data_IF_158841733395
#
_entry.id   IF_158841733395
#
_cell.length_a   1.000
_cell.length_b   1.000
_cell.length_c   1.000
_cell.angle_alpha   90.00
_cell.angle_beta   90.00
_cell.angle_gamma   90.00
#
_symmetry.space_group_name_H-M   'P 1'
#
loop_
_entity.id
_entity.type
_entity.pdbx_description
1 polymer ?
#
# COMPACT_ATOMS: atom_id res chain seq x y z
N UNK A 1 1.51 17.02 -0.03
CA UNK A 1 2.72 16.20 0.21
C UNK A 1 3.23 15.48 0.91
N UNK A 2 2.55 14.07 0.88
CA UNK A 2 3.16 12.94 2.04
C UNK A 2 4.60 12.96 2.09
N UNK A 3 5.15 13.22 3.32
CA UNK A 3 6.62 13.10 3.76
C UNK A 3 6.96 11.84 3.48
N UNK A 4 8.10 11.67 2.24
CA UNK A 4 8.37 9.63 2.09
C UNK A 4 9.81 9.91 3.55
N UNK A 5 9.11 8.73 4.22
CA UNK A 5 9.66 8.08 5.32
C UNK A 5 11.64 8.11 5.00
N UNK A 6 11.98 7.70 4.06
CA UNK A 6 12.87 7.72 3.94
C UNK A 6 13.82 8.94 3.69
N UNK A 7 13.20 10.01 3.59
CA UNK A 7 13.55 11.28 3.97
C UNK A 7 13.69 11.88 4.73
N UNK A 8 12.20 11.40 5.56
CA UNK A 8 12.01 11.98 6.90
C UNK A 8 13.11 11.71 8.29
N UNK A 9 13.47 10.37 7.85
CA UNK A 9 14.02 9.30 8.92
C UNK A 9 15.58 8.96 8.66
N UNK A 10 15.93 8.48 6.98
CA UNK A 10 17.51 8.01 7.30
C UNK A 10 17.98 9.11 5.71
N UNK A 11 17.36 9.98 5.13
CA UNK A 11 18.11 11.29 4.16
C UNK A 11 19.02 12.77 5.87
N UNK A 12 18.19 12.26 6.76
CA UNK A 12 18.28 13.37 7.93
C UNK A 12 17.75 14.45 7.87
N UNK A 13 16.54 15.04 7.21
CA UNK A 13 16.54 15.94 6.31
C UNK A 13 16.09 16.83 7.39
N UNK A 14 15.24 16.35 8.89
CA UNK A 14 14.67 17.34 9.93
C UNK A 14 15.27 17.50 11.18
N UNK A 15 16.09 16.23 11.93
CA UNK A 15 16.21 16.53 13.12
C UNK A 15 17.66 15.45 14.01
N UNK A 16 18.21 15.34 12.43
CA UNK A 16 19.60 14.56 12.76
C UNK A 16 20.47 15.31 12.50
N UNK A 17 21.73 15.58 12.73
CA UNK A 17 22.70 16.04 12.28
C UNK A 17 23.50 15.37 11.43
N UNK A 18 22.96 13.79 11.34
CA UNK A 18 24.21 13.28 9.93
C UNK A 18 23.35 12.08 9.17
N UNK A 19 23.38 11.72 8.05
CA UNK A 19 23.11 10.97 7.60
C UNK A 19 22.84 9.24 8.40
N UNK A 20 21.64 8.49 8.04
CA UNK A 20 21.74 7.60 8.51
C UNK A 20 23.24 6.38 7.79
N UNK A 21 23.83 5.93 8.67
CA UNK A 21 25.45 4.75 8.17
C UNK A 21 24.71 4.15 7.80
N UNK A 22 23.79 3.36 7.71
CA UNK A 22 22.85 1.91 7.25
C UNK A 22 22.19 2.74 6.20
N UNK A 23 22.29 3.58 6.07
CA UNK A 23 21.32 4.01 4.57
C UNK A 23 22.42 4.42 3.16
N UNK A 24 22.29 3.64 2.17
CA UNK A 24 23.21 3.45 1.24
C UNK A 24 22.16 4.97 -0.01
N UNK A 25 22.52 5.63 -0.54
CA UNK A 25 22.17 7.39 -1.24
C UNK A 25 22.06 6.85 -2.16
N UNK A 26 23.21 5.77 -2.73
CA UNK A 26 23.38 5.90 -4.34
C UNK A 26 22.44 4.37 -4.66
N UNK A 27 22.02 3.28 -4.10
CA UNK A 27 21.23 2.29 -3.92
C UNK A 27 19.72 2.95 -3.96
N UNK A 28 19.49 3.69 -2.63
CA UNK A 28 18.40 4.25 -1.59
C UNK A 28 18.07 2.94 -0.74
N UNK A 29 18.80 1.77 -0.64
CA UNK A 29 18.53 0.45 0.58
C UNK A 29 18.79 0.97 1.48
N UNK A 30 18.43 0.20 2.46
CA UNK A 30 19.38 0.69 3.66
C UNK A 30 19.28 -0.55 4.42
N UNK A 31 21.12 -1.01 4.80
CA UNK A 31 21.49 -1.86 5.14
C UNK A 31 21.20 -3.04 6.11
N UNK A 32 20.11 -2.09 6.86
CA UNK A 32 20.17 -3.29 8.40
C UNK A 32 18.67 -3.80 7.84
N UNK A 33 17.53 -3.05 6.25
CA UNK A 33 16.79 -3.74 5.99
C UNK A 33 17.05 -5.16 5.29
N UNK A 34 18.28 -4.86 4.08
CA UNK A 34 19.04 -5.82 3.58
C UNK A 34 19.30 -7.17 4.17
N UNK A 35 20.13 -6.95 5.65
CA UNK A 35 20.09 -7.75 6.44
C UNK A 35 19.23 -9.05 7.45
N UNK A 36 17.94 -7.80 7.39
CA UNK A 36 16.49 -8.82 7.11
C UNK A 36 16.17 -9.28 8.94
N UNK A 37 17.16 -8.84 9.76
CA UNK A 37 16.79 -8.92 11.24
C UNK A 37 15.88 -8.02 11.63
N UNK A 38 15.10 -7.97 11.86
CA UNK A 38 13.98 -6.76 12.48
C UNK A 38 14.27 -6.92 13.89
N UNK A 39 15.15 -7.22 14.60
CA UNK A 39 15.52 -6.77 15.94
C UNK A 39 16.88 -6.01 15.77
N UNK A 40 17.60 -5.82 14.32
CA UNK A 40 18.77 -4.77 14.23
C UNK A 40 17.62 -3.48 13.56
N UNK A 41 17.19 -3.78 12.78
CA UNK A 41 16.06 -2.43 12.49
C UNK A 41 15.88 -1.49 13.60
N UNK A 42 15.05 -2.76 14.71
CA UNK A 42 14.33 -1.84 16.39
C UNK A 42 15.31 -1.03 16.68
N UNK A 43 16.74 -1.78 17.27
CA UNK A 43 17.80 -1.06 18.13
C UNK A 43 18.81 -0.46 17.58
N UNK A 44 18.61 -0.32 16.27
CA UNK A 44 19.82 0.66 15.40
C UNK A 44 19.14 1.61 14.71
N UNK A 45 17.98 1.01 13.91
CA UNK A 45 17.50 1.99 12.68
C UNK A 45 16.87 3.63 13.31
N UNK A 46 17.04 4.00 12.15
CA UNK A 46 16.83 5.39 12.57
C UNK A 46 15.41 5.75 12.05
N UNK A 47 14.96 4.82 11.28
CA UNK A 47 13.19 5.12 10.82
C UNK A 47 12.66 4.90 12.29
N UNK A 48 12.75 4.99 13.64
CA UNK A 48 11.78 4.98 14.70
C UNK A 48 10.43 3.93 14.60
N UNK A 49 11.29 2.80 14.54
CA UNK A 49 9.88 1.49 13.97
C UNK A 49 9.09 1.39 15.01
N UNK A 50 9.34 1.53 16.04
CA UNK A 50 8.52 1.67 17.55
C UNK A 50 7.87 2.50 17.07
N UNK A 51 7.46 3.55 17.31
CA UNK A 51 6.96 5.29 17.02
C UNK A 51 6.05 4.46 15.80
N UNK A 52 6.53 4.04 14.50
CA UNK A 52 5.50 3.32 13.74
C UNK A 52 4.56 2.31 13.88
N UNK A 53 5.29 1.36 14.87
CA UNK A 53 4.16 0.57 16.16
C UNK A 53 3.00 1.17 16.64
N UNK A 54 3.30 2.10 17.03
CA UNK A 54 2.55 2.71 18.18
C UNK A 54 1.43 3.77 17.36
N UNK A 55 2.10 4.40 16.05
CA UNK A 55 0.96 4.84 15.04
C UNK A 55 0.07 4.02 14.55
N UNK A 56 0.44 2.82 14.02
CA UNK A 56 -0.59 1.83 13.58
C UNK A 56 -0.88 1.41 14.69
N UNK A 57 -0.97 1.23 15.91
CA UNK A 57 -1.69 0.54 17.09
C UNK A 57 -2.50 1.70 17.51
N UNK A 58 -2.34 2.73 17.45
CA UNK A 58 -3.54 3.86 17.74
C UNK A 58 -4.73 3.89 16.60
N UNK A 59 -4.03 3.65 14.93
CA UNK A 59 -4.92 4.17 13.75
C UNK A 59 -5.75 2.89 14.31
N UNK A 60 -5.26 0.93 14.82
CA UNK A 60 -6.05 0.34 14.41
C UNK A 60 -7.10 0.36 15.64
N UNK A 61 -7.14 0.79 17.30
CA UNK A 61 -7.76 0.87 17.89
C UNK A 61 -8.58 2.25 17.76
N UNK A 62 -8.19 2.72 16.84
CA UNK A 62 -9.34 3.86 16.90
C UNK A 62 -10.51 3.26 15.95
N UNK A 63 -10.88 2.15 15.39
CA UNK A 63 -11.61 1.54 14.76
C UNK A 63 -12.24 0.91 15.75
N UNK A 64 -12.42 0.27 16.97
CA UNK A 64 -13.09 0.04 17.88
C UNK A 64 -13.54 1.20 19.02
N UNK A 65 -13.49 2.38 18.41
CA UNK A 65 -13.93 3.40 19.68
C UNK A 65 -14.96 3.13 19.47
N UNK A 66 -16.30 2.75 18.81
CA UNK A 66 -17.60 2.67 18.88
C UNK A 66 -17.62 1.14 20.28
N UNK A 67 -17.26 0.37 20.45
CA UNK A 67 -16.92 -0.53 20.73
C UNK A 67 -16.34 -0.88 22.62
N UNK A 68 -15.21 -0.65 22.40
CA UNK A 68 -14.22 -0.18 23.71
C UNK A 68 -14.45 1.02 23.92
N UNK A 69 -14.65 0.56 25.93
CA UNK A 69 -14.64 1.87 26.63
C UNK A 69 -13.23 2.89 26.64
N UNK A 70 -13.23 3.80 26.48
CA UNK A 70 -11.88 4.88 26.45
C UNK A 70 -11.23 4.56 27.62
N UNK A 71 -10.86 4.57 28.39
CA UNK A 71 -10.39 3.79 29.58
C UNK A 71 -9.56 2.98 29.52
N UNK A 72 -10.19 1.79 28.61
CA UNK A 72 -9.81 0.38 28.24
C UNK A 72 -8.86 0.57 27.38
N UNK A 73 -8.84 1.44 26.37
CA UNK A 73 -8.84 1.74 25.06
C UNK A 73 -7.16 2.05 25.62
N UNK A 74 -7.25 3.40 26.01
CA UNK A 74 -6.19 4.07 26.99
C UNK A 74 -4.86 3.14 27.34
N UNK A 75 -5.61 1.95 28.18
CA UNK A 75 -4.87 0.44 28.51
C UNK A 75 -3.73 0.50 27.45
N UNK A 76 -4.72 0.06 25.92
CA UNK A 76 -3.77 -1.29 25.23
C UNK A 76 -3.57 -0.15 24.15
N UNK A 77 -3.35 1.34 23.89
CA UNK A 77 -2.85 2.07 23.65
C UNK A 77 -1.37 2.25 23.81
N UNK A 78 -1.26 2.33 25.78
CA UNK A 78 -0.01 1.97 26.18
C UNK A 78 0.68 0.57 26.12
N UNK A 79 0.18 -0.49 26.20
CA UNK A 79 0.44 -1.82 26.86
C UNK A 79 0.98 -2.92 25.11
N UNK A 80 -0.08 -2.70 24.07
CA UNK A 80 0.28 -3.39 22.56
C UNK A 80 1.49 -2.64 21.78
N UNK A 81 1.62 -1.67 21.74
CA UNK A 81 2.56 -1.52 20.94
C UNK A 81 4.02 -1.78 21.61
N UNK A 82 4.45 -2.01 22.55
CA UNK A 82 5.37 -2.74 23.55
C UNK A 82 5.44 -4.20 22.57
N UNK A 83 4.38 -5.13 23.34
CA UNK A 83 4.69 -6.78 22.88
C UNK A 83 4.07 -6.82 21.05
N UNK A 84 3.43 -5.74 20.30
CA UNK A 84 3.94 -6.32 19.11
C UNK A 84 5.09 -5.97 18.56
N UNK A 85 5.82 -4.97 18.59
CA UNK A 85 6.98 -4.54 18.37
C UNK A 85 7.91 -5.95 19.40
N UNK A 86 8.15 -6.20 20.14
CA UNK A 86 8.49 -7.52 20.52
C UNK A 86 8.32 -8.64 19.62
N UNK A 87 7.23 -8.78 18.98
CA UNK A 87 7.19 -10.14 18.67
C UNK A 87 7.40 -10.03 16.97
N UNK A 88 7.31 -8.32 16.31
CA UNK A 88 8.07 -8.20 15.12
C UNK A 88 9.41 -8.39 15.00
N UNK A 89 10.16 -8.10 16.52
CA UNK A 89 11.88 -8.37 16.33
C UNK A 89 12.15 -9.62 16.32
N UNK A 90 11.57 -9.98 16.42
CA UNK A 90 11.93 -12.04 16.55
C UNK A 90 11.44 -12.84 15.32
N UNK A 91 11.26 -11.41 14.27
CA UNK A 91 10.69 -11.99 13.14
C UNK A 91 11.51 -11.44 11.95
N UNK A 92 11.46 -12.17 10.75
CA UNK A 92 12.41 -11.79 9.56
C UNK A 92 11.46 -10.80 8.60
N UNK A 93 12.47 -9.92 7.87
CA UNK A 93 11.95 -9.34 6.70
C UNK A 93 12.04 -10.33 5.11
N UNK A 94 10.41 -11.18 4.82
CA UNK A 94 10.98 -12.20 3.94
C UNK A 94 10.85 -11.77 2.48
N UNK A 95 10.59 -10.16 2.37
CA UNK A 95 10.26 -9.57 1.15
C UNK A 95 10.55 -8.08 1.11
N UNK A 96 11.66 -7.87 0.37
CA UNK A 96 12.26 -6.27 0.16
C UNK A 96 13.09 -5.47 1.23
N UNK A 97 13.80 -4.74 1.01
CA UNK A 97 14.63 -4.25 1.92
C UNK A 97 14.13 -2.69 1.86
N UNK A 98 12.62 -2.14 1.96
CA UNK A 98 12.65 -0.93 2.30
C UNK A 98 11.83 -0.42 3.47
N UNK A 99 11.90 0.82 3.55
CA UNK A 99 10.67 1.22 4.39
C UNK A 99 9.53 1.33 4.30
N UNK A 100 9.06 1.29 2.90
CA UNK A 100 7.68 0.97 2.74
C UNK A 100 7.26 -0.23 3.01
N UNK A 101 8.03 -1.43 2.77
CA UNK A 101 7.84 -2.82 3.07
C UNK A 101 8.03 -2.63 4.62
N UNK A 102 8.93 -2.46 5.18
CA UNK A 102 8.92 -2.18 6.45
C UNK A 102 7.62 -1.75 7.44
N UNK A 103 6.84 -0.45 6.55
CA UNK A 103 5.54 -0.21 6.93
C UNK A 103 4.41 -0.83 6.97
N UNK A 104 4.23 -1.78 5.85
CA UNK A 104 3.56 -2.71 5.27
C UNK A 104 2.79 -3.52 6.32
N UNK A 105 4.55 -4.31 6.60
CA UNK A 105 5.01 -5.52 7.56
C UNK A 105 3.96 -4.94 8.77
N UNK A 106 4.78 -3.83 9.69
CA UNK A 106 4.25 -3.32 10.87
C UNK A 106 2.75 -3.46 10.88
N UNK A 107 1.98 -2.77 9.73
CA UNK A 107 0.54 -2.97 9.55
C UNK A 107 -0.15 -3.68 9.81
N UNK A 108 0.61 -4.43 8.56
CA UNK A 108 -0.28 -5.93 8.83
C UNK A 108 0.00 -7.00 9.75
N UNK A 109 0.79 -6.39 10.72
CA UNK A 109 0.82 -7.25 11.87
C UNK A 109 0.14 -6.69 13.01
N UNK A 110 0.10 -5.26 13.11
CA UNK A 110 -1.21 -4.97 14.12
C UNK A 110 -2.42 -4.96 13.92
N UNK A 111 -2.64 -4.95 12.71
CA UNK A 111 -4.04 -5.40 12.08
C UNK A 111 -4.43 -6.97 12.29
N UNK A 112 -3.65 -7.49 12.45
CA UNK A 112 -4.04 -9.43 12.72
C UNK A 112 -4.17 -9.30 14.16
N UNK A 113 -2.75 -8.79 15.00
CA UNK A 113 -2.94 -9.01 16.26
C UNK A 113 -3.19 -8.49 17.28
N UNK A 114 -4.04 -7.40 16.62
CA UNK A 114 -5.00 -6.45 18.01
C UNK A 114 -6.25 -6.89 18.00
N UNK A 115 -6.65 -7.68 17.43
CA UNK A 115 -8.17 -8.12 17.22
C UNK A 115 -8.12 -9.83 18.29
N UNK A 116 -7.08 -10.04 17.72
CA UNK A 116 -6.85 -11.77 18.59
C UNK A 116 -6.57 -11.39 20.14
N UNK A 117 -6.05 -10.07 20.40
CA UNK A 117 -5.70 -10.20 21.93
C UNK A 117 -7.09 -9.44 22.02
N UNK A 118 -8.01 -8.72 21.55
CA UNK A 118 -9.22 -8.03 22.44
C UNK A 118 -10.04 -9.15 22.02
N UNK A 119 -10.15 -9.99 21.55
CA UNK A 119 -11.29 -11.48 21.47
C UNK A 119 -10.77 -12.25 22.76
N UNK A 120 -9.22 -12.44 22.81
CA UNK A 120 -8.84 -13.15 23.99
C UNK A 120 -9.09 -12.79 25.20
N UNK A 121 -9.08 -11.36 25.13
CA UNK A 121 -9.79 -10.59 26.95
C UNK A 121 -11.25 -10.70 26.85
N UNK A 122 -11.87 -10.94 25.54
CA UNK A 122 -13.26 -11.10 26.14
C UNK A 122 -14.21 -9.65 25.27
N UNK A 123 -13.18 -8.95 24.95
CA UNK A 123 -13.60 -7.52 24.39
C UNK A 123 -14.56 -7.22 23.00
N UNK A 124 -14.25 -8.16 22.09
CA UNK A 124 -14.61 -8.91 20.64
C UNK A 124 -14.92 -9.89 20.53
N UNK A 125 -16.07 -10.45 20.06
CA UNK A 125 -16.35 -11.63 19.92
C UNK A 125 -15.77 -12.86 18.53
N UNK A 126 -15.22 -13.56 18.91
CA UNK A 126 -14.36 -14.61 18.22
C UNK A 126 -15.04 -14.93 16.77
N UNK A 127 -16.39 -14.78 16.47
CA UNK A 127 -17.16 -14.86 15.45
C UNK A 127 -16.67 -13.47 14.31
N UNK A 128 -16.16 -12.32 14.84
CA UNK A 128 -16.50 -11.29 14.27
C UNK A 128 -15.45 -11.19 13.66
N UNK A 129 -14.17 -12.15 13.29
CA UNK A 129 -13.38 -12.82 12.88
C UNK A 129 -13.47 -13.67 12.01
N UNK A 130 -14.48 -14.56 11.70
CA UNK A 130 -14.17 -15.61 10.52
C UNK A 130 -13.59 -14.90 9.43
N UNK A 131 -12.68 -15.72 8.48
CA UNK A 131 -12.05 -15.50 7.17
C UNK A 131 -12.89 -14.43 6.06
N UNK A 132 -14.35 -14.48 6.55
CA UNK A 132 -15.23 -14.02 5.62
C UNK A 132 -15.13 -12.79 5.85
N UNK A 133 -15.09 -11.89 6.85
CA UNK A 133 -14.76 -10.20 7.31
C UNK A 133 -13.02 -9.68 6.21
N UNK A 134 -12.86 -10.75 6.69
CA UNK A 134 -11.29 -10.25 5.33
C UNK A 134 -11.63 -10.28 4.42
N UNK A 135 -12.31 -10.97 3.51
CA UNK A 135 -12.88 -10.93 2.19
C UNK A 135 -14.13 -10.48 2.07
N UNK A 136 -14.81 -9.24 3.48
CA UNK A 136 -15.89 -8.66 2.60
C UNK A 136 -14.90 -7.23 2.89
N UNK A 137 -15.01 -6.93 1.69
CA UNK A 137 -14.91 -5.79 0.86
C UNK A 137 -15.78 -4.95 1.77
N UNK A 138 -15.45 -3.66 2.63
CA UNK A 138 -16.79 -2.80 3.17
C UNK A 138 -17.55 -2.11 2.15
N UNK A 139 -18.76 -2.37 1.93
CA UNK A 139 -19.77 -2.09 1.35
C UNK A 139 -19.34 -0.37 1.07
N UNK A 140 -19.56 0.30 -0.40
CA UNK A 140 -19.24 1.33 -0.61
C UNK A 140 -19.31 2.74 0.65
N UNK A 141 -19.02 2.66 1.46
CA UNK A 141 -19.83 3.90 2.50
C UNK A 141 -19.15 3.73 4.13
N UNK A 142 -18.72 2.74 4.76
CA UNK A 142 -18.46 2.75 6.14
C UNK A 142 -16.52 2.28 6.59
N UNK A 143 -16.06 1.94 5.12
CA UNK A 143 -14.53 1.78 5.72
C UNK A 143 -13.48 2.01 3.95
N UNK A 144 -12.72 2.50 3.82
CA UNK A 144 -12.01 2.72 2.87
C UNK A 144 -11.17 1.73 3.04
N UNK A 145 -10.72 0.68 2.51
CA UNK A 145 -9.65 0.13 2.31
C UNK A 145 -8.83 0.92 2.13
N UNK A 146 -7.56 1.40 2.57
CA UNK A 146 -7.11 2.03 1.33
C UNK A 146 -6.77 2.04 0.47
N UNK A 147 -6.73 2.94 -0.56
CA UNK A 147 -6.51 2.03 -1.64
C UNK A 147 -5.36 1.61 -2.10
N UNK A 148 -4.01 1.96 -1.13
CA UNK A 148 -2.87 1.52 -0.96
C UNK A 148 -2.86 0.36 -1.02
N UNK A 149 -3.95 -0.73 -0.31
CA UNK A 149 -3.80 -2.02 -0.43
C UNK A 149 -3.38 -2.50 -1.26
N UNK A 150 -4.41 -2.21 -2.78
CA UNK A 150 -4.82 -2.90 -3.70
C UNK A 150 -3.76 -2.14 -5.21
N UNK A 151 -3.23 -0.60 -4.84
CA UNK A 151 -2.18 0.01 -5.29
C UNK A 151 -1.32 -0.24 -5.07
N UNK A 152 -0.69 -0.89 -3.92
CA UNK A 152 0.28 -1.68 -3.62
C UNK A 152 0.62 -2.70 -4.42
N UNK A 153 -0.10 -3.97 -4.71
CA UNK A 153 -0.21 -4.93 -5.04
C UNK A 153 0.14 -4.79 -6.96
N UNK A 154 -0.74 -4.07 -7.26
CA UNK A 154 -0.41 -3.63 -8.45
C UNK A 154 0.74 -3.08 -8.87
N UNK A 155 1.19 -2.15 -7.77
CA UNK A 155 2.75 -1.83 -8.24
C UNK A 155 4.06 -2.98 -7.85
N UNK A 156 3.59 -3.88 -6.99
CA UNK A 156 4.49 -4.84 -6.82
C UNK A 156 4.57 -5.77 -7.84
N UNK A 157 2.92 -6.35 -8.59
CA UNK A 157 3.18 -7.13 -10.26
C UNK A 157 4.31 -6.15 -11.08
N UNK A 158 3.44 -4.72 -11.38
CA UNK A 158 4.54 -4.19 -12.42
C UNK A 158 5.75 -4.32 -11.95
N UNK A 159 6.42 -4.01 -10.68
CA UNK A 159 7.77 -3.87 -10.54
C UNK A 159 8.25 -5.21 -10.77
N UNK A 160 8.02 -6.51 -10.41
CA UNK A 160 8.41 -7.53 -10.56
C UNK A 160 8.41 -8.04 -12.20
N UNK A 161 7.54 -7.53 -12.85
CA UNK A 161 7.38 -7.62 -14.23
C UNK A 161 8.66 -7.09 -14.99
N UNK A 162 9.10 -6.00 -14.42
CA UNK A 162 10.31 -5.37 -15.08
C UNK A 162 11.17 -6.25 -14.83
N UNK A 163 11.33 -6.16 -13.21
CA UNK A 163 12.82 -7.36 -12.76
C UNK A 163 12.71 -8.63 -13.51
N UNK A 164 11.94 -9.27 -13.97
CA UNK A 164 12.10 -10.51 -14.53
C UNK A 164 12.17 -10.22 -16.26
N UNK A 165 12.14 -9.26 -16.97
CA UNK A 165 12.49 -9.19 -17.84
C UNK A 165 13.87 -9.36 -18.49
N UNK A 166 14.36 -9.90 -19.39
CA UNK A 166 15.52 -10.23 -20.15
C UNK A 166 15.73 -9.48 -21.22
N UNK A 167 14.93 -9.19 -22.19
CA UNK A 167 14.99 -8.31 -23.44
C UNK A 167 15.06 -6.91 -23.23
N UNK A 168 16.04 -5.96 -23.61
CA UNK A 168 15.96 -4.56 -23.07
C UNK A 168 14.90 -3.86 -23.54
N UNK A 169 14.51 -3.97 -24.93
CA UNK A 169 13.65 -3.40 -25.88
C UNK A 169 12.29 -3.60 -25.07
N UNK A 170 11.95 -4.91 -25.23
CA UNK A 170 10.41 -5.01 -23.71
C UNK A 170 10.91 -4.78 -22.45
N UNK A 171 11.91 -4.42 -22.07
CA UNK A 171 12.08 -3.75 -20.50
C UNK A 171 11.98 -2.81 -20.10
N UNK A 172 12.13 -1.71 -21.60
CA UNK A 172 11.88 -0.33 -21.58
C UNK A 172 10.24 0.03 -21.73
N UNK A 173 9.81 -0.69 -22.38
CA UNK A 173 8.56 -0.84 -22.58
C UNK A 173 7.61 -1.04 -21.27
N UNK A 174 8.16 -2.09 -20.53
CA UNK A 174 7.70 -2.15 -19.26
C UNK A 174 7.99 -1.53 -18.02
N UNK A 175 9.22 -0.44 -18.09
CA UNK A 175 9.37 0.58 -17.27
C UNK A 175 8.52 1.45 -17.05
N UNK A 176 8.48 1.82 -18.45
CA UNK A 176 7.71 3.06 -18.63
C UNK A 176 6.01 3.28 -18.74
N UNK A 177 5.81 1.65 -18.57
CA UNK A 177 4.06 1.06 -18.59
C UNK A 177 4.05 1.38 -16.78
N UNK A 178 5.05 0.55 -16.02
CA UNK A 178 5.12 1.45 -14.80
C UNK A 178 5.58 2.40 -14.25
N UNK A 179 6.47 3.39 -14.80
CA UNK A 179 5.96 4.98 -14.44
C UNK A 179 4.81 4.97 -14.82
N UNK A 180 4.38 4.77 -15.75
CA UNK A 180 2.84 5.59 -16.58
C UNK A 180 1.76 5.42 -15.02
N UNK A 181 2.15 4.42 -14.73
CA UNK A 181 0.91 3.46 -13.39
C UNK A 181 1.02 4.72 -12.30
N UNK A 182 2.73 4.85 -11.64
CA UNK A 182 3.02 5.66 -10.74
C UNK A 182 2.40 7.07 -10.61
N UNK A 183 2.50 7.79 -12.08
CA UNK A 183 2.11 8.98 -12.41
C UNK A 183 1.09 9.46 -12.27
N UNK A 184 -0.11 8.21 -12.75
CA UNK A 184 -1.67 8.62 -13.29
C UNK A 184 -2.10 8.28 -11.53
N UNK A 185 -1.30 7.06 -10.67
CA UNK A 185 -2.02 6.92 -9.16
C UNK A 185 -1.77 8.70 -8.58
N UNK A 186 -0.62 9.41 -8.51
CA UNK A 186 -0.24 10.22 -7.78
C UNK A 186 -1.01 11.22 -8.28
N UNK A 187 -1.16 11.64 -9.73
CA UNK A 187 -2.46 12.95 -9.89
C UNK A 187 -4.03 12.33 -9.98
N UNK A 188 -4.07 11.28 -9.45
CA UNK A 188 -5.90 11.01 -9.62
C UNK A 188 -5.55 11.29 -7.27
N UNK A 189 -4.47 10.81 -6.65
CA UNK A 189 -4.69 11.20 -5.79
C UNK A 189 -4.91 12.90 -5.56
N UNK A 190 -4.44 13.80 -6.24
CA UNK A 190 -5.10 14.84 -6.53
C UNK A 190 -5.88 15.23 -6.53
N UNK A 191 -6.91 14.46 -7.13
CA UNK A 191 -8.18 14.83 -7.13
C UNK A 191 -8.34 15.28 -8.97
N UNK A 192 -7.19 15.12 -9.60
CA UNK A 192 -7.40 15.47 -11.05
C UNK A 192 -8.08 14.73 -11.85
N UNK A 193 -8.68 15.36 -12.59
CA UNK A 193 -9.52 14.27 -13.57
C UNK A 193 -9.17 13.18 -14.31
N UNK A 194 -9.03 12.14 -14.43
CA UNK A 194 -8.32 11.08 -15.60
C UNK A 194 -8.02 11.64 -16.57
N UNK A 195 -8.74 12.53 -17.07
CA UNK A 195 -8.21 12.88 -18.96
C UNK A 195 -7.41 13.69 -18.78
N UNK A 196 -7.33 14.75 -17.45
CA UNK A 196 -6.19 15.15 -17.24
C UNK A 196 -5.06 15.05 -17.20
N UNK A 197 -4.81 14.14 -16.14
CA UNK A 197 -4.08 13.14 -15.70
C UNK A 197 -3.53 12.34 -17.33
N UNK A 198 -4.01 11.94 -17.75
CA UNK A 198 -3.57 11.19 -18.58
C UNK A 198 -2.88 12.07 -19.45
N UNK A 199 -3.51 13.33 -19.74
CA UNK A 199 -2.68 14.14 -20.73
C UNK A 199 -1.40 14.72 -20.34
N UNK A 200 -1.20 15.14 -19.21
CA UNK A 200 -0.23 15.58 -18.25
C UNK A 200 1.06 13.89 -18.13
N UNK A 201 0.42 13.10 -17.98
CA UNK A 201 1.30 11.77 -18.21
C UNK A 201 2.17 11.57 -19.53
N UNK A 202 1.20 11.74 -20.70
CA UNK A 202 1.61 11.65 -21.93
C UNK A 202 2.72 12.46 -22.67
N UNK A 203 2.45 13.68 -21.91
CA UNK A 203 3.03 15.13 -22.05
C UNK A 203 4.33 14.89 -21.45
N UNK A 204 4.41 14.38 -19.84
CA UNK A 204 5.82 14.15 -19.55
C UNK A 204 6.68 13.05 -20.24
N UNK A 205 6.12 12.25 -20.15
CA UNK A 205 6.81 10.76 -20.55
C UNK A 205 7.01 11.27 -22.31
N UNK A 206 6.66 12.18 -22.54
CA UNK A 206 7.46 12.43 -24.44
C UNK A 206 6.48 11.66 -25.39
N UNK A 207 5.68 10.88 -25.01
CA UNK A 207 4.61 9.86 -25.49
C UNK A 207 2.95 10.70 -25.93
N UNK A 208 2.99 9.63 -27.32
CA UNK A 208 1.38 9.82 -28.05
C UNK A 208 0.19 9.84 -27.01
N UNK A 209 -0.58 10.31 -26.65
CA UNK A 209 -1.98 9.74 -25.70
C UNK A 209 -2.42 8.17 -26.31
N UNK A 210 -2.54 8.16 -27.49
CA UNK A 210 -2.93 6.94 -28.36
C UNK A 210 -1.67 5.56 -27.69
N UNK A 211 -0.31 5.67 -27.61
CA UNK A 211 0.03 5.17 -26.53
C UNK A 211 0.06 4.63 -25.22
N UNK A 212 -0.17 5.89 -24.75
CA UNK A 212 -0.50 5.44 -23.21
C UNK A 212 -1.73 5.10 -22.90
N UNK A 213 -2.86 4.97 -23.88
CA UNK A 213 -3.82 4.31 -23.85
C UNK A 213 -3.84 2.63 -24.31
N UNK A 214 -2.65 2.24 -24.91
CA UNK A 214 -2.19 0.88 -25.47
C UNK A 214 -1.87 0.85 -24.41
N UNK A 215 -0.76 1.38 -23.38
CA UNK A 215 -0.20 0.84 -22.07
C UNK A 215 -0.49 0.53 -21.13
N UNK A 216 -2.05 1.37 -20.88
CA UNK A 216 -2.88 0.88 -20.10
C UNK A 216 -3.41 -0.31 -20.34
N UNK A 217 -4.23 -0.48 -21.44
CA UNK A 217 -4.49 -1.87 -21.74
C UNK A 217 -3.56 -2.90 -21.58
N UNK A 218 -2.29 -2.86 -21.90
CA UNK A 218 -1.47 -3.71 -21.70
C UNK A 218 -1.00 -4.10 -19.85
N UNK A 219 -0.96 -2.79 -19.41
CA UNK A 219 -0.76 -3.33 -17.69
C UNK A 219 -2.57 -3.21 -17.39
N UNK A 220 -3.45 -3.63 -17.63
CA UNK A 220 -4.73 -4.30 -17.02
C UNK A 220 -4.80 -5.35 -17.39
N UNK A 221 -4.71 -5.68 -18.87
CA UNK A 221 -4.51 -7.62 -19.22
C UNK A 221 -3.77 -8.63 -18.49
N UNK A 222 -2.58 -7.37 -18.45
CA UNK A 222 -1.45 -8.29 -17.19
C UNK A 222 -2.16 -8.52 -16.05
N UNK A 223 -2.02 -7.55 -15.22
CA UNK A 223 -2.78 -7.76 -13.69
C UNK A 223 -4.40 -8.17 -14.01
N UNK A 224 -5.03 -8.47 -15.01
CA UNK A 224 -5.51 -9.76 -15.06
C UNK A 224 -5.23 -11.28 -15.35
N UNK A 225 -4.35 -11.02 -15.85
CA UNK A 225 -4.03 -12.61 -16.25
C UNK A 225 -2.93 -13.25 -14.75
N UNK A 226 -2.11 -12.09 -14.08
CA UNK A 226 -2.20 -11.97 -13.14
C UNK A 226 -2.47 -12.57 -11.63
N UNK A 227 -4.14 -12.49 -12.08
CA UNK A 227 -4.94 -12.24 -10.89
C UNK A 227 -4.75 -11.47 -10.05
N UNK A 228 -4.58 -10.25 -10.16
CA UNK A 228 -4.46 -8.73 -8.98
C UNK A 228 -5.23 -8.11 -9.57
N UNK A 229 -6.02 -8.02 -10.94
CA UNK A 229 -7.14 -7.61 -10.74
C UNK A 229 -8.46 -8.50 -11.51
N UNK A 230 -9.79 -8.19 -11.17
CA UNK A 230 -10.79 -9.55 -11.62
C UNK A 230 -11.79 -8.91 -12.70
N UNK A 231 -11.60 -9.23 -13.79
CA UNK A 231 -12.43 -8.48 -14.89
C UNK A 231 -13.41 -8.52 -14.60
N UNK A 232 -14.29 -7.48 -13.91
CA UNK A 232 -15.60 -7.22 -14.07
C UNK A 232 -16.52 -7.58 -14.82
N UNK A 233 -17.20 -8.74 -14.82
CA UNK A 233 -18.42 -8.87 -16.11
C UNK A 233 -18.88 -7.93 -16.55
N UNK A 234 -19.05 -6.96 -16.77
CA UNK A 234 -19.80 -5.84 -17.53
C UNK A 234 -20.86 -6.66 -18.07
N UNK A 235 -22.31 -6.98 -17.38
CA UNK A 235 -23.10 -7.41 -17.85
C UNK A 235 -23.80 -6.52 -18.92
N UNK A 236 -23.60 -7.15 -20.42
CA UNK A 236 -24.46 -6.58 -21.71
C UNK A 236 -25.57 -5.57 -21.11
N UNK A 237 -25.51 -4.39 -20.72
CA UNK A 237 -26.40 -3.37 -20.54
C UNK A 237 -26.20 -2.58 -22.42
N UNK A 238 -26.57 -3.31 -23.15
CA UNK A 238 -26.64 -3.33 -24.69
C UNK A 238 -27.71 -2.09 -24.60
N UNK A 239 -27.95 -1.41 -24.77
CA UNK A 239 -29.16 -0.16 -25.52
C UNK A 239 -30.21 -0.49 -25.76
N UNK A 240 -31.03 -0.63 -24.89
CA UNK A 240 -32.87 -0.72 -24.79
C UNK A 240 -32.84 0.96 -24.89
N UNK A 241 -32.38 1.62 -24.68
CA UNK A 241 -33.25 2.89 -24.98
C UNK A 241 -32.78 3.79 -26.46
N UNK A 242 -33.63 3.66 -27.75
CA UNK A 242 -33.20 4.17 -28.73
C UNK A 242 -34.11 3.67 -30.02
N UNK A 243 -35.50 3.58 -29.70
CA UNK A 243 -36.12 3.50 -30.76
C UNK A 243 -37.57 3.82 -30.19
N UNK A 244 -38.06 5.00 -29.77
CA UNK A 244 -39.23 5.75 -29.44
C UNK A 244 -39.53 7.37 -29.67
N UNK A 245 -39.20 7.56 -31.15
CA UNK A 245 -39.49 8.88 -31.21
C UNK A 245 -39.29 9.25 -32.91
N UNK A 246 -39.92 8.48 -33.37
CA UNK A 246 -40.38 9.09 -34.58
C UNK A 246 -42.02 8.25 -35.45
N UNK A 247 -42.74 8.64 -34.82
CA UNK A 247 -44.15 8.09 -35.37
C UNK A 247 -45.19 9.77 -34.23
N UNK A 248 -45.34 11.07 -34.51
CA UNK A 248 -46.30 11.83 -34.89
C UNK A 248 -46.20 12.96 -35.72
#
# INVERSE_FOLDING_TARGET
MSKDLITEYCKGQSRFPSWCGDFDVFSQECDLLTNRLMQDIFERGRCQPDEMVKAAVRGRLAYFNDRLPQDVKAEYENALPFEIAENIKRQQLKKGASLPVLKGYINRTVFFEIPKVLAKDGLLDEETESADELDRVPEPGGWVLPLTGLLEQIHEALARRVCHETKIKRREILIRQHQIFLRLTALLEEDMSANSAKQIVADELGIKRKMLERDLDDIENYLIEENVLTRKRVGSLENKHDKEQDNA
#
